data_IF_214959899176
#
_entry.id   IF_214959899176
#
_cell.length_a   1.000
_cell.length_b   1.000
_cell.length_c   1.000
_cell.angle_alpha   90.00
_cell.angle_beta   90.00
_cell.angle_gamma   90.00
#
_symmetry.space_group_name_H-M   'P 1'
#
loop_
_entity.id
_entity.type
_entity.pdbx_description
1 polymer ?
#
# COMPACT_ATOMS: atom_id res chain seq x y z
N UNK A 1 8.60 -23.39 42.28
CA UNK A 1 7.36 -22.92 41.06
C UNK A 1 8.21 -21.79 40.94
N UNK A 2 8.68 -22.05 39.70
CA UNK A 2 9.74 -20.75 38.85
C UNK A 2 8.95 -19.93 38.38
N UNK A 3 8.05 -18.66 38.47
CA UNK A 3 7.15 -18.07 37.15
C UNK A 3 8.47 -17.43 36.59
N UNK A 4 8.40 -18.11 35.10
CA UNK A 4 9.09 -17.38 33.96
C UNK A 4 8.58 -15.84 33.84
N UNK A 5 9.52 -14.86 33.85
CA UNK A 5 9.68 -13.41 33.12
C UNK A 5 9.35 -13.81 31.83
N UNK A 6 8.22 -13.02 31.40
CA UNK A 6 8.10 -12.65 30.10
C UNK A 6 8.70 -12.03 29.09
N UNK A 7 9.58 -12.76 28.17
CA UNK A 7 10.54 -12.57 27.16
C UNK A 7 10.16 -10.94 26.79
N UNK A 8 10.71 -10.22 26.96
CA UNK A 8 10.68 -8.94 26.02
C UNK A 8 10.51 -9.50 24.42
N UNK A 9 9.27 -9.17 24.33
CA UNK A 9 9.27 -9.03 22.52
C UNK A 9 10.45 -7.90 22.07
N UNK A 10 11.28 -8.09 21.27
CA UNK A 10 12.07 -7.40 20.97
C UNK A 10 11.20 -6.25 19.70
N UNK A 11 10.67 -4.87 20.09
CA UNK A 11 10.32 -4.23 18.87
C UNK A 11 11.39 -4.34 17.93
N UNK A 12 10.59 -4.46 17.18
CA UNK A 12 11.13 -4.50 15.76
C UNK A 12 11.93 -3.48 15.27
N UNK A 13 13.03 -2.90 14.97
CA UNK A 13 13.76 -1.75 14.55
C UNK A 13 13.27 -1.56 13.31
N UNK A 14 13.15 -0.46 13.31
CA UNK A 14 11.87 0.18 11.77
C UNK A 14 12.22 1.84 11.61
N UNK A 15 11.85 1.87 10.07
CA UNK A 15 11.57 3.63 9.84
C UNK A 15 9.95 3.67 9.77
N UNK A 16 9.34 4.60 10.16
CA UNK A 16 7.81 4.63 10.45
C UNK A 16 7.35 5.96 9.62
N UNK A 17 6.40 5.63 8.75
CA UNK A 17 5.81 6.96 8.45
C UNK A 17 4.83 7.82 8.96
N UNK A 18 5.44 9.07 9.63
CA UNK A 18 4.95 10.05 10.04
C UNK A 18 3.44 10.24 9.87
N UNK A 19 2.83 10.39 8.78
CA UNK A 19 1.51 10.51 8.29
C UNK A 19 0.62 9.52 8.69
N UNK A 20 1.04 8.32 7.99
CA UNK A 20 0.32 6.99 8.69
C UNK A 20 0.40 6.48 9.38
N UNK A 21 1.72 6.61 10.02
CA UNK A 21 1.99 5.71 11.44
C UNK A 21 2.39 4.12 11.01
N UNK A 22 2.35 3.75 9.93
CA UNK A 22 2.88 2.39 9.74
C UNK A 22 4.53 2.45 9.20
N UNK A 23 4.95 1.11 9.49
CA UNK A 23 6.39 0.86 9.38
C UNK A 23 6.77 1.03 7.86
N UNK A 24 7.43 2.01 7.84
CA UNK A 24 7.92 1.98 5.71
C UNK A 24 9.00 0.75 5.70
N UNK A 25 9.41 0.74 6.60
CA UNK A 25 10.75 -0.53 7.02
C UNK A 25 10.72 -1.40 8.53
N UNK A 26 10.46 -2.47 8.34
CA UNK A 26 10.97 -2.95 9.53
C UNK A 26 11.75 -4.22 9.72
N UNK A 27 12.76 -4.56 10.08
CA UNK A 27 13.81 -5.77 10.30
C UNK A 27 13.48 -6.18 11.62
N UNK A 28 12.38 -7.58 11.61
CA UNK A 28 12.15 -8.35 12.18
C UNK A 28 12.56 -9.26 12.80
N UNK A 29 12.10 -10.08 13.98
CA UNK A 29 13.07 -11.47 14.86
C UNK A 29 13.04 -12.10 13.30
N UNK A 30 14.15 -13.24 13.30
CA UNK A 30 14.26 -13.82 12.52
C UNK A 30 13.44 -15.01 12.76
N UNK A 31 12.69 -14.72 11.71
CA UNK A 31 11.40 -15.57 11.02
C UNK A 31 12.10 -16.79 9.90
N UNK A 32 12.00 -18.11 10.10
CA UNK A 32 12.60 -18.98 9.83
C UNK A 32 11.33 -19.41 8.60
N UNK A 33 11.55 -19.78 7.00
CA UNK A 33 10.47 -19.77 6.33
C UNK A 33 11.17 -20.99 5.35
N UNK A 34 11.61 -22.47 5.92
CA UNK A 34 12.48 -23.42 5.05
C UNK A 34 11.58 -23.08 3.99
N UNK A 35 13.02 -22.91 2.51
CA UNK A 35 12.15 -22.88 0.83
C UNK A 35 11.49 -21.89 0.11
N UNK A 36 11.70 -21.05 1.28
CA UNK A 36 10.78 -19.61 1.15
C UNK A 36 11.40 -18.78 0.26
N UNK A 37 12.93 -18.75 -0.36
CA UNK A 37 13.45 -17.91 -1.47
C UNK A 37 13.27 -18.98 -2.92
N UNK A 38 13.58 -20.27 -3.18
CA UNK A 38 13.19 -21.18 -4.11
C UNK A 38 12.04 -21.28 -4.34
N UNK A 39 10.97 -21.58 -3.55
CA UNK A 39 9.16 -21.43 -4.02
C UNK A 39 8.72 -20.68 -3.73
N UNK A 40 7.98 -20.00 -4.97
CA UNK A 40 6.93 -18.75 -4.84
C UNK A 40 5.84 -19.04 -4.01
N UNK A 41 5.26 -20.90 -4.07
CA UNK A 41 3.97 -20.75 -3.14
C UNK A 41 4.11 -20.51 -1.55
N UNK A 42 5.24 -21.19 -1.35
CA UNK A 42 5.71 -21.04 0.04
C UNK A 42 6.41 -19.84 0.53
N UNK A 43 7.00 -18.93 0.13
CA UNK A 43 7.37 -17.37 0.56
C UNK A 43 5.39 -16.55 0.07
N UNK A 44 4.63 -17.13 -0.63
CA UNK A 44 3.28 -16.34 -0.65
C UNK A 44 2.57 -16.67 0.53
N UNK A 45 3.08 -17.95 0.79
CA UNK A 45 2.27 -18.74 2.03
C UNK A 45 2.52 -17.65 3.63
N UNK A 46 3.80 -17.97 3.18
CA UNK A 46 4.62 -17.16 4.31
C UNK A 46 4.39 -15.66 4.40
N UNK A 47 4.45 -14.87 3.53
CA UNK A 47 3.78 -13.61 3.24
C UNK A 47 2.54 -13.31 3.57
N UNK A 48 1.52 -13.87 3.63
CA UNK A 48 0.22 -14.01 4.10
C UNK A 48 -0.03 -14.10 5.57
N UNK A 49 0.38 -15.20 6.33
CA UNK A 49 0.54 -15.65 7.87
C UNK A 49 1.25 -14.48 8.02
N UNK A 50 2.34 -13.72 7.67
CA UNK A 50 3.08 -12.56 8.20
C UNK A 50 2.24 -11.40 8.59
N UNK A 51 1.65 -11.57 6.85
CA UNK A 51 0.81 -10.04 6.91
C UNK A 51 -0.67 -9.95 7.92
N UNK A 52 -1.57 -10.94 7.76
CA UNK A 52 -2.70 -11.41 8.95
C UNK A 52 -2.14 -11.54 10.61
N UNK A 53 -1.05 -11.73 10.71
CA UNK A 53 -0.73 -11.65 12.19
C UNK A 53 -0.52 -10.18 12.49
N UNK A 54 0.25 -9.31 11.63
CA UNK A 54 0.68 -8.30 11.73
C UNK A 54 -0.43 -6.66 11.17
N UNK A 55 -1.09 -7.77 10.70
CA UNK A 55 -2.08 -6.62 10.20
C UNK A 55 -2.67 -5.22 10.59
N UNK A 56 -3.15 -5.52 12.15
CA UNK A 56 -2.90 -3.75 12.93
C UNK A 56 -1.58 -3.11 13.07
N UNK A 57 -0.66 -3.55 12.70
CA UNK A 57 1.08 -2.61 12.74
C UNK A 57 0.92 -2.67 10.99
N UNK A 58 0.95 -3.10 10.03
CA UNK A 58 1.23 -2.98 8.85
C UNK A 58 -0.30 -2.01 7.95
N UNK A 59 -1.16 -2.50 8.35
CA UNK A 59 -2.22 -1.65 7.67
C UNK A 59 -3.39 -1.56 8.64
N UNK A 60 -3.72 -0.35 9.47
CA UNK A 60 -4.35 -0.24 10.49
C UNK A 60 -5.54 -0.28 9.76
N UNK A 61 -6.57 -0.99 10.29
CA UNK A 61 -8.58 -0.48 9.61
C UNK A 61 -8.87 -1.51 8.33
N UNK A 62 -7.06 -2.15 7.94
CA UNK A 62 -7.67 -2.85 6.37
C UNK A 62 -8.33 -4.61 7.74
N UNK A 63 -8.67 -5.18 6.23
CA UNK A 63 -9.16 -6.42 6.82
C UNK A 63 -7.71 -7.29 5.58
N UNK A 64 -7.59 -8.86 5.93
CA UNK A 64 -6.54 -9.26 5.19
C UNK A 64 -7.10 -9.66 3.70
N UNK A 65 -8.10 -9.58 3.05
CA UNK A 65 -8.58 -9.85 2.03
C UNK A 65 -8.52 -8.31 1.27
N UNK A 66 -8.31 -7.34 1.95
CA UNK A 66 -8.05 -6.27 1.30
C UNK A 66 -6.62 -5.67 0.23
N UNK A 67 -5.91 -7.19 0.27
CA UNK A 67 -4.50 -7.29 -0.23
C UNK A 67 -3.99 -8.13 -1.42
N UNK A 68 -4.27 -8.14 -2.21
CA UNK A 68 -4.01 -8.97 -3.87
C UNK A 68 -2.10 -8.89 -3.99
N UNK A 69 -1.98 -10.37 -4.39
CA UNK A 69 -0.66 -10.21 -4.85
C UNK A 69 -0.12 -9.53 -6.20
N UNK A 70 0.64 -8.81 -5.57
CA UNK A 70 0.79 -7.57 -7.13
C UNK A 70 2.36 -8.51 -7.71
N UNK A 71 3.29 -9.16 -6.77
CA UNK A 71 4.37 -9.68 -7.75
C UNK A 71 4.66 -10.96 -6.34
N UNK A 72 5.89 -11.90 -6.67
CA UNK A 72 6.09 -12.46 -6.06
C UNK A 72 7.40 -13.00 -6.97
N UNK A 73 8.43 -12.22 -6.89
CA UNK A 73 9.78 -12.84 -7.74
C UNK A 73 11.31 -13.12 -6.70
N UNK A 74 12.15 -13.75 -7.39
CA UNK A 74 13.39 -14.22 -7.03
C UNK A 74 14.21 -13.21 -8.04
N UNK A 75 15.68 -12.79 -7.58
CA UNK A 75 16.57 -12.23 -8.43
C UNK A 75 17.96 -12.40 -6.86
N UNK A 76 18.96 -13.13 -7.45
CA UNK A 76 20.34 -13.16 -6.87
C UNK A 76 20.38 -13.50 -5.13
N UNK A 77 18.96 -14.46 -4.74
CA UNK A 77 19.24 -15.07 -3.30
C UNK A 77 17.92 -14.67 -2.71
N UNK A 78 17.36 -13.64 -3.19
CA UNK A 78 16.38 -12.73 -2.80
C UNK A 78 15.36 -13.13 -2.98
N UNK A 79 14.20 -13.04 -2.51
CA UNK A 79 12.49 -13.35 -2.55
C UNK A 79 12.02 -12.00 -2.37
N UNK A 80 11.13 -11.55 -3.10
CA UNK A 80 10.40 -10.35 -2.87
C UNK A 80 9.11 -10.59 -3.02
N UNK A 81 7.87 -10.83 -1.82
CA UNK A 81 6.72 -10.92 -1.91
C UNK A 81 6.03 -9.22 -1.79
N UNK A 82 5.24 -8.97 -2.75
CA UNK A 82 4.77 -7.59 -2.35
C UNK A 82 2.90 -8.11 -2.85
N UNK A 83 2.25 -7.23 -2.13
CA UNK A 83 0.47 -7.17 -2.22
C UNK A 83 0.44 -5.47 -2.48
N UNK A 84 -0.68 -4.92 -3.39
CA UNK A 84 -1.53 -4.29 -3.64
C UNK A 84 -2.23 -4.17 -2.72
N UNK A 85 -2.79 -3.04 -2.04
CA UNK A 85 -4.04 -2.66 -1.07
C UNK A 85 -5.13 -2.37 -2.24
N UNK A 86 -6.33 -2.79 -1.60
CA UNK A 86 -7.96 -2.62 -2.01
C UNK A 86 -8.47 -2.03 -0.97
N UNK A 87 -9.65 -1.44 -1.62
CA UNK A 87 -10.51 -1.06 -0.78
C UNK A 87 -12.05 -1.11 -1.70
N UNK A 88 -12.88 -2.00 -1.08
CA UNK A 88 -13.80 -2.12 -1.98
C UNK A 88 -13.58 -2.59 -3.44
N UNK A 89 -12.71 -3.62 -3.68
CA UNK A 89 -12.15 -3.82 -4.84
C UNK A 89 -11.32 -2.72 -5.78
N UNK A 90 -11.43 -1.38 -5.07
CA UNK A 90 -10.90 -0.39 -6.07
C UNK A 90 -9.03 -0.30 -5.47
N UNK A 91 -8.21 -0.10 -6.12
CA UNK A 91 -6.59 -0.22 -6.07
C UNK A 91 -6.17 1.21 -5.19
N UNK A 92 -6.23 0.83 -4.59
CA UNK A 92 -5.32 1.54 -3.61
C UNK A 92 -3.99 2.46 -3.82
N UNK A 93 -3.74 3.68 -4.60
CA UNK A 93 -2.92 3.94 -5.51
C UNK A 93 -1.26 4.56 -4.15
N UNK A 94 -0.30 3.81 -4.04
CA UNK A 94 0.53 3.60 -3.31
C UNK A 94 0.62 2.98 -1.87
N UNK A 95 -0.78 2.14 -1.95
CA UNK A 95 -0.94 1.01 -0.77
C UNK A 95 -0.29 -0.07 -1.32
N UNK A 96 0.62 -0.28 -0.32
CA UNK A 96 1.08 -1.88 -0.46
C UNK A 96 1.99 -2.02 0.94
N UNK A 97 2.36 -3.72 0.74
CA UNK A 97 2.78 -4.27 1.34
C UNK A 97 3.99 -5.14 0.77
N UNK A 98 5.16 -5.25 1.07
CA UNK A 98 6.00 -6.14 0.55
C UNK A 98 7.01 -7.02 2.04
N UNK A 99 7.79 -8.25 1.62
CA UNK A 99 8.22 -9.19 2.39
C UNK A 99 9.27 -9.73 1.70
N UNK A 100 10.45 -9.59 1.79
CA UNK A 100 11.92 -9.87 1.71
C UNK A 100 12.27 -11.07 2.50
N UNK A 101 12.53 -12.24 1.70
CA UNK A 101 12.75 -12.93 2.02
C UNK A 101 14.74 -13.54 1.64
N UNK A 102 15.29 -13.79 2.58
CA UNK A 102 16.83 -14.51 2.04
C UNK A 102 17.22 -15.25 3.24
N UNK A 103 18.38 -16.52 2.13
CA UNK A 103 18.19 -17.51 3.12
C UNK A 103 17.31 -18.12 4.20
N UNK A 104 16.26 -18.20 3.37
CA UNK A 104 15.07 -18.89 3.57
C UNK A 104 13.98 -18.18 4.94
N UNK A 105 14.74 -16.92 4.85
CA UNK A 105 14.53 -15.94 6.27
C UNK A 105 13.67 -14.62 5.70
N UNK A 106 12.77 -14.33 6.45
CA UNK A 106 11.93 -13.26 6.31
C UNK A 106 12.77 -12.21 7.26
N UNK A 107 13.69 -11.11 6.30
CA UNK A 107 14.51 -9.73 7.23
C UNK A 107 14.05 -8.53 7.00
N UNK A 108 13.50 -8.22 5.93
CA UNK A 108 12.77 -7.14 5.69
C UNK A 108 10.97 -7.21 5.61
N UNK A 109 10.15 -6.52 6.61
CA UNK A 109 9.08 -6.04 5.61
C UNK A 109 8.66 -4.74 5.97
N UNK A 110 8.70 -4.07 4.47
CA UNK A 110 7.78 -2.78 4.41
C UNK A 110 6.42 -2.57 4.11
N UNK A 111 5.96 -1.79 4.86
CA UNK A 111 4.34 -1.20 4.42
C UNK A 111 4.49 0.66 4.10
N UNK A 112 3.80 0.65 3.08
CA UNK A 112 3.24 1.66 3.10
C UNK A 112 1.32 1.91 2.34
N UNK A 113 1.14 0.73 3.67
CA UNK A 113 -0.62 0.34 3.26
C UNK A 113 -1.16 1.77 3.80
N UNK A 114 -2.26 2.53 3.50
CA UNK A 114 -2.86 3.34 3.89
C UNK A 114 -3.92 2.89 5.12
N UNK A 115 -3.91 3.35 6.28
CA UNK A 115 -4.93 3.41 7.54
C UNK A 115 -6.19 3.91 7.10
N UNK A 116 -6.88 3.09 7.53
CA UNK A 116 -8.82 3.24 7.82
C UNK A 116 -9.12 3.90 6.14
N UNK A 117 -8.76 3.60 5.03
CA UNK A 117 -9.07 4.14 3.61
C UNK A 117 -10.94 3.66 4.09
N UNK A 118 -11.02 5.55 4.10
CA UNK A 118 -12.49 5.70 3.85
C UNK A 118 -13.17 6.44 2.93
N UNK A 119 -13.99 6.46 2.13
CA UNK A 119 -14.45 7.32 0.77
C UNK A 119 -15.56 8.13 1.50
N UNK A 120 -15.76 9.22 1.17
CA UNK A 120 -17.09 10.19 1.40
C UNK A 120 -18.23 9.34 0.50
N UNK A 121 -19.08 9.10 1.81
CA UNK A 121 -20.67 8.27 1.20
C UNK A 121 -21.30 9.04 -0.35
N UNK A 122 -21.35 7.93 -0.75
CA UNK A 122 -21.73 8.01 -2.61
C UNK A 122 -22.96 8.99 -2.91
N UNK A 123 -23.28 10.28 -1.77
CA UNK A 123 -23.70 11.28 -2.43
C UNK A 123 -22.88 12.61 -2.77
N UNK A 124 -21.33 12.26 -2.26
CA UNK A 124 -20.36 13.23 -2.64
C UNK A 124 -20.40 12.51 -4.54
N UNK A 125 -20.71 12.76 -5.17
CA UNK A 125 -20.74 12.38 -6.86
C UNK A 125 -19.05 12.86 -7.35
N UNK A 126 -18.67 12.35 -7.49
CA UNK A 126 -17.72 12.38 -8.24
C UNK A 126 -17.71 13.01 -9.87
N UNK A 127 -18.10 14.85 -9.36
CA UNK A 127 -18.66 15.90 -10.33
C UNK A 127 -18.15 15.26 -11.93
N UNK A 128 -18.64 14.70 -12.76
CA UNK A 128 -18.15 14.60 -14.24
C UNK A 128 -17.73 13.14 -14.42
N UNK A 129 -17.84 12.10 -14.00
CA UNK A 129 -17.57 10.82 -13.87
C UNK A 129 -17.34 10.72 -15.19
N UNK A 130 -15.89 10.31 -15.74
CA UNK A 130 -15.75 9.63 -17.19
C UNK A 130 -15.55 10.41 -18.35
N UNK A 131 -15.88 10.97 -18.95
CA UNK A 131 -16.04 11.77 -19.91
C UNK A 131 -15.43 13.59 -19.64
N UNK A 132 -16.19 13.73 -18.78
CA UNK A 132 -15.57 15.03 -18.47
C UNK A 132 -14.13 15.64 -17.31
N UNK A 133 -13.97 14.60 -16.83
CA UNK A 133 -12.20 14.36 -15.80
C UNK A 133 -11.37 13.84 -17.63
N UNK A 134 -11.95 13.23 -18.12
CA UNK A 134 -10.29 12.92 -18.85
C UNK A 134 -10.49 14.02 -20.45
N UNK A 135 -11.24 14.71 -20.35
CA UNK A 135 -11.70 16.29 -21.22
C UNK A 135 -10.88 16.87 -20.77
N UNK A 136 -11.21 17.31 -19.14
CA UNK A 136 -10.40 18.01 -18.22
C UNK A 136 -8.71 18.46 -18.24
N UNK A 137 -8.22 16.52 -17.92
CA UNK A 137 -7.13 15.74 -18.42
C UNK A 137 -6.19 16.01 -19.41
N UNK A 138 -6.95 16.26 -20.80
CA UNK A 138 -6.13 15.82 -22.18
C UNK A 138 -5.79 17.92 -22.39
N UNK A 139 -6.87 18.47 -22.02
CA UNK A 139 -6.84 20.35 -22.04
C UNK A 139 -5.89 20.63 -21.20
N UNK A 140 -5.88 19.72 -19.84
CA UNK A 140 -4.84 20.16 -19.48
C UNK A 140 -3.43 20.14 -19.93
N UNK A 141 -2.84 19.34 -20.21
CA UNK A 141 -2.09 18.35 -21.13
C UNK A 141 -1.56 19.27 -22.16
N UNK A 142 -2.57 19.26 -22.73
CA UNK A 142 -2.77 20.06 -24.47
C UNK A 142 -2.16 21.63 -23.83
N UNK A 143 -2.42 22.06 -23.05
CA UNK A 143 -2.17 24.10 -22.70
C UNK A 143 -1.18 23.32 -21.82
N UNK A 144 -0.44 22.89 -21.34
CA UNK A 144 1.06 22.99 -20.08
C UNK A 144 2.12 22.00 -20.58
N UNK A 145 1.75 20.78 -21.61
CA UNK A 145 3.04 20.18 -22.32
C UNK A 145 3.17 19.96 -23.98
N UNK A 146 2.04 19.28 -24.10
CA UNK A 146 1.98 18.66 -25.58
C UNK A 146 0.88 18.94 -26.40
N UNK A 147 0.43 20.05 -26.92
CA UNK A 147 -0.49 20.49 -27.51
C UNK A 147 -1.01 19.48 -28.38
N UNK A 148 -0.63 18.29 -28.80
CA UNK A 148 -0.30 17.30 -29.99
C UNK A 148 -1.35 16.48 -28.98
N UNK A 149 -1.08 16.18 -28.07
CA UNK A 149 -2.12 15.23 -26.62
C UNK A 149 -2.84 14.89 -27.25
N UNK A 150 -3.04 12.92 -27.28
CA UNK A 150 -4.23 12.66 -26.94
C UNK A 150 -4.56 11.35 -26.17
N UNK A 151 -6.06 11.17 -25.85
CA UNK A 151 -6.27 9.78 -24.89
C UNK A 151 -6.28 8.68 -25.58
N UNK A 152 -5.11 7.87 -25.19
CA UNK A 152 -4.88 6.53 -25.80
C UNK A 152 -5.47 5.58 -24.81
N UNK A 153 -5.97 5.89 -22.89
CA UNK A 153 -6.69 4.71 -22.94
C UNK A 153 -6.72 5.80 -21.55
N UNK A 154 -8.02 4.56 -20.50
CA UNK A 154 -8.29 4.88 -18.68
C UNK A 154 -8.14 4.17 -18.53
N UNK A 155 -8.25 3.94 -17.07
CA UNK A 155 -8.24 2.89 -15.93
C UNK A 155 -8.49 3.57 -14.77
N UNK A 156 -9.49 2.38 -14.11
CA UNK A 156 -9.86 2.48 -12.81
C UNK A 156 -11.22 2.99 -13.00
N UNK A 157 -11.88 2.54 -11.43
CA UNK A 157 -11.76 3.79 -10.60
C UNK A 157 -10.38 3.15 -9.67
N UNK A 158 -9.78 4.32 -8.96
CA UNK A 158 -8.48 4.17 -8.04
C UNK A 158 -9.01 4.88 -6.92
N UNK A 159 -8.19 4.66 -6.12
CA UNK A 159 -8.66 5.57 -4.73
C UNK A 159 -6.92 6.17 -4.27
N UNK A 160 -7.02 7.80 -4.70
CA UNK A 160 -5.96 8.52 -4.04
C UNK A 160 -6.04 8.84 -3.10
N UNK A 161 -4.86 8.24 -2.25
CA UNK A 161 -4.87 9.22 -0.65
C UNK A 161 -4.36 10.44 -0.80
N UNK A 162 -4.82 11.48 0.14
CA UNK A 162 -4.64 13.20 -0.18
C UNK A 162 -3.86 12.99 1.46
N UNK A 163 -2.42 13.41 1.46
CA UNK A 163 -1.84 13.33 2.49
C UNK A 163 -1.58 14.62 2.55
N UNK A 164 -1.95 15.10 4.01
CA UNK A 164 -2.20 16.47 4.58
C UNK A 164 -0.31 16.99 5.10
N UNK A 165 0.05 17.73 4.47
CA UNK A 165 1.69 18.31 5.25
C UNK A 165 1.26 19.13 6.45
N UNK A 166 2.35 18.28 7.53
CA UNK A 166 2.15 18.87 9.02
C UNK A 166 2.82 20.19 8.80
N UNK A 167 1.76 21.10 9.59
CA UNK A 167 1.90 22.87 9.06
C UNK A 167 1.07 23.40 8.71
N UNK A 168 0.44 23.02 7.89
CA UNK A 168 -1.32 23.91 7.15
C UNK A 168 -1.42 24.22 8.02
N UNK A 169 -1.87 25.68 8.14
CA UNK A 169 -2.28 26.75 9.06
C UNK A 169 -3.81 25.85 9.33
N UNK A 170 -5.12 25.80 10.12
CA UNK A 170 -5.98 25.23 10.29
C UNK A 170 -6.78 23.96 9.77
N UNK A 171 -5.60 22.98 9.83
CA UNK A 171 -6.10 21.81 9.30
C UNK A 171 -6.48 20.63 10.56
N UNK A 172 -7.82 21.10 11.26
CA UNK A 172 -8.20 20.06 12.68
C UNK A 172 -9.15 19.12 11.71
N UNK A 173 -8.53 17.50 10.97
CA UNK A 173 -8.86 16.64 10.31
C UNK A 173 -8.08 15.37 9.89
N UNK A 174 -8.16 14.74 9.56
CA UNK A 174 -7.35 13.41 9.36
C UNK A 174 -6.05 13.33 8.86
N UNK A 175 -4.84 13.13 8.84
CA UNK A 175 -3.91 13.17 8.30
C UNK A 175 -3.42 12.75 6.68
N UNK A 176 -4.46 11.64 6.20
CA UNK A 176 -4.88 11.27 5.17
C UNK A 176 -5.76 11.55 4.97
N UNK A 177 -7.06 11.90 3.72
CA UNK A 177 -8.23 11.84 3.19
C UNK A 177 -8.23 11.01 2.01
N UNK A 178 -9.33 10.78 1.20
CA UNK A 178 -9.14 9.41 0.34
C UNK A 178 -10.11 10.37 -1.10
N UNK A 179 -9.99 10.57 -1.89
CA UNK A 179 -10.28 10.38 -3.44
C UNK A 179 -10.56 9.05 -4.43
N UNK A 180 -11.54 9.01 -4.89
CA UNK A 180 -12.02 8.36 -6.33
C UNK A 180 -11.44 8.97 -7.38
N UNK A 181 -10.45 8.74 -7.60
CA UNK A 181 -10.11 9.35 -9.21
C UNK A 181 -9.66 8.18 -10.65
N UNK A 182 -10.06 8.45 -11.19
CA UNK A 182 -9.47 7.91 -12.98
C UNK A 182 -7.93 8.23 -12.88
N UNK A 183 -7.81 7.35 -13.89
CA UNK A 183 -6.20 7.59 -14.76
C UNK A 183 -6.59 7.36 -15.91
N UNK A 184 -5.55 8.95 -16.58
CA UNK A 184 -6.15 9.07 -18.04
C UNK A 184 -4.46 8.62 -18.52
N UNK A 185 -4.29 7.59 -19.58
CA UNK A 185 -2.90 7.33 -20.53
C UNK A 185 -3.15 8.44 -21.64
N UNK A 186 -2.34 9.24 -21.88
CA UNK A 186 -1.93 10.11 -22.87
C UNK A 186 -0.64 9.75 -23.49
N UNK A 187 -0.65 9.98 -24.92
CA UNK A 187 0.38 9.79 -25.87
C UNK A 187 0.68 11.20 -26.43
#
# INVERSE_FOLDING_TARGET
MVVGRPTRRSVPTGIWDDATQVPLRAWGPRMDFPGSVADAAIAETAARATLAEHLALLAPGAAQGDFELAGNQELGGLRAVGFRQLHDGMPVIGGQVSFAFKNDRLFVIGSEALPEVSLPSAGARVAGAGVDATRGALAWIQGTHDPAARVIGQRGPFILPLVRVAGARGANGPAVAYARVLAVRVE
#
